data_IF_649319524379
#
_entry.id   IF_649319524379
#
_cell.length_a   1.000
_cell.length_b   1.000
_cell.length_c   1.000
_cell.angle_alpha   90.00
_cell.angle_beta   90.00
_cell.angle_gamma   90.00
#
_symmetry.space_group_name_H-M   'P 1'
#
loop_
_entity.id
_entity.type
_entity.pdbx_description
1 polymer ?
#
# COMPACT_ATOMS: atom_id res chain seq x y z
N UNK A 1 21.05 -72.07 43.43
CA UNK A 1 21.57 -70.41 43.64
C UNK A 1 21.04 -69.82 42.60
N UNK A 2 20.83 -68.92 42.50
CA UNK A 2 19.67 -67.75 41.69
C UNK A 2 20.70 -67.38 40.74
N UNK A 3 20.21 -66.81 39.20
CA UNK A 3 20.08 -65.69 38.68
C UNK A 3 19.45 -65.39 37.41
N UNK A 4 18.65 -65.19 36.79
CA UNK A 4 18.15 -63.98 36.73
C UNK A 4 18.25 -63.58 35.10
N UNK A 5 17.09 -63.73 34.56
CA UNK A 5 17.15 -63.36 33.15
C UNK A 5 16.64 -61.82 33.12
N UNK A 6 17.06 -61.39 31.91
CA UNK A 6 17.28 -59.95 31.83
C UNK A 6 16.95 -59.43 29.70
N UNK A 7 15.75 -59.97 29.82
CA UNK A 7 14.84 -59.34 28.38
C UNK A 7 15.33 -58.00 28.21
N UNK A 8 16.07 -57.19 27.22
CA UNK A 8 16.67 -55.90 27.00
C UNK A 8 15.72 -55.83 25.73
N UNK A 9 14.25 -55.37 26.24
CA UNK A 9 13.45 -54.53 25.02
C UNK A 9 13.67 -53.21 25.46
N UNK A 10 14.37 -52.83 24.01
CA UNK A 10 14.38 -51.50 23.19
C UNK A 10 13.44 -50.54 23.04
N UNK A 11 12.66 -49.97 23.93
CA UNK A 11 11.94 -49.23 23.97
C UNK A 11 12.26 -47.80 23.02
N UNK A 12 11.82 -48.40 21.36
CA UNK A 12 11.89 -46.81 20.57
C UNK A 12 10.97 -46.22 20.88
N UNK A 13 11.23 -44.63 21.74
CA UNK A 13 10.51 -43.86 21.73
C UNK A 13 10.47 -43.14 20.75
N UNK A 14 9.04 -43.87 20.17
CA UNK A 14 8.54 -42.48 18.44
C UNK A 14 7.76 -41.14 18.68
N UNK A 15 8.59 -40.38 19.26
CA UNK A 15 8.62 -39.31 19.39
C UNK A 15 7.52 -38.77 18.12
N UNK A 16 6.14 -39.56 18.04
CA UNK A 16 5.43 -38.63 16.80
C UNK A 16 5.25 -36.89 17.03
N UNK A 17 6.18 -36.40 16.19
CA UNK A 17 6.52 -35.11 15.99
C UNK A 17 5.38 -34.91 15.42
N UNK A 18 3.92 -34.47 15.64
CA UNK A 18 2.66 -34.13 15.14
C UNK A 18 3.66 -32.65 14.62
N UNK A 19 3.47 -33.04 13.01
CA UNK A 19 3.67 -31.65 12.10
C UNK A 19 2.69 -30.60 13.19
N UNK A 20 2.65 -29.32 13.03
CA UNK A 20 2.02 -28.34 12.97
C UNK A 20 1.29 -28.09 11.74
N UNK A 21 -0.31 -28.02 11.88
CA UNK A 21 -0.93 -27.81 10.89
C UNK A 21 -0.33 -26.26 10.46
N UNK A 22 -0.51 -25.88 9.09
CA UNK A 22 -0.16 -24.73 8.80
C UNK A 22 -1.10 -24.09 9.15
N UNK A 23 -1.00 -22.87 9.85
CA UNK A 23 -2.32 -21.72 9.87
C UNK A 23 -2.84 -21.53 8.54
N UNK A 24 -4.43 -21.53 8.59
CA UNK A 24 -5.09 -21.23 7.53
C UNK A 24 -4.75 -19.50 7.19
N UNK A 25 -4.51 -19.38 6.12
CA UNK A 25 -4.07 -17.65 5.17
C UNK A 25 -5.33 -16.90 5.63
N UNK A 26 -5.75 -15.98 6.59
CA UNK A 26 -6.50 -14.92 6.57
C UNK A 26 -6.28 -13.78 6.16
N UNK A 27 -7.61 -13.57 5.23
CA UNK A 27 -7.52 -12.40 3.93
C UNK A 27 -8.53 -11.64 4.90
N UNK A 28 -7.87 -10.10 4.20
CA UNK A 28 -8.62 -8.71 4.88
C UNK A 28 -8.47 -8.19 4.03
N UNK A 29 -9.74 -7.15 3.94
CA UNK A 29 -10.12 -6.27 2.95
C UNK A 29 -9.64 -4.73 3.69
N UNK A 30 -9.02 -4.17 2.89
CA UNK A 30 -8.22 -2.76 2.78
C UNK A 30 -8.98 -1.78 1.80
N UNK A 31 -9.55 -0.64 2.80
CA UNK A 31 -10.10 0.77 1.84
C UNK A 31 -8.64 1.07 1.62
N UNK A 32 -7.83 1.87 0.34
CA UNK A 32 -7.07 2.90 0.42
C UNK A 32 -8.17 4.02 -0.35
N UNK A 33 -8.05 5.28 0.06
CA UNK A 33 -8.62 6.78 0.28
C UNK A 33 -7.36 7.79 -0.57
N UNK A 34 -7.61 8.23 -1.97
CA UNK A 34 -7.14 9.44 -2.06
C UNK A 34 -8.19 10.60 -1.78
N UNK A 35 -7.52 11.35 -1.21
CA UNK A 35 -8.29 12.99 -1.23
C UNK A 35 -7.44 13.86 -1.87
N UNK A 36 -7.79 14.50 -3.34
CA UNK A 36 -6.65 15.27 -4.20
C UNK A 36 -7.43 16.32 -3.66
N UNK A 37 -6.61 17.87 -3.54
CA UNK A 37 -6.82 19.26 -3.58
C UNK A 37 -6.08 20.17 -3.66
N UNK A 38 -6.44 21.61 -4.00
CA UNK A 38 -5.22 22.88 -3.80
C UNK A 38 -4.94 22.52 -2.57
N UNK A 39 -3.45 22.94 -2.26
CA UNK A 39 -2.84 23.01 -0.81
C UNK A 39 -3.21 24.20 -0.33
N UNK A 40 -2.92 25.20 -1.18
CA UNK A 40 -3.11 26.48 -1.17
C UNK A 40 -3.90 27.42 -1.83
N UNK A 41 -4.31 28.70 -2.00
CA UNK A 41 -5.39 29.32 -3.15
C UNK A 41 -4.16 29.83 -4.24
N UNK A 42 -4.18 29.29 -5.36
CA UNK A 42 -3.73 29.35 -6.71
C UNK A 42 -4.33 30.55 -7.24
N UNK A 43 -5.01 31.39 -7.05
CA UNK A 43 -5.08 32.34 -8.02
C UNK A 43 -4.55 33.72 -7.99
N UNK A 44 -3.48 33.68 -7.61
CA UNK A 44 -2.26 34.52 -7.58
C UNK A 44 -1.78 34.83 -8.95
N UNK A 45 -1.80 35.72 -9.98
CA UNK A 45 -0.69 35.77 -11.30
C UNK A 45 0.35 35.00 -11.05
N UNK A 46 1.27 34.79 -10.44
CA UNK A 46 2.51 33.79 -10.52
C UNK A 46 2.03 32.46 -10.54
N UNK A 47 1.09 31.79 -10.82
CA UNK A 47 0.60 30.69 -10.88
C UNK A 47 0.01 30.24 -11.99
N UNK A 48 0.00 31.41 -12.60
CA UNK A 48 -0.44 31.73 -14.28
C UNK A 48 0.28 30.65 -15.37
N UNK A 49 -0.49 29.73 -15.91
CA UNK A 49 -0.28 28.39 -17.09
C UNK A 49 0.93 27.67 -16.10
N UNK A 50 0.61 27.32 -14.42
CA UNK A 50 1.34 26.23 -13.74
C UNK A 50 0.23 25.45 -13.85
N UNK A 51 0.54 23.59 -14.62
CA UNK A 51 -0.27 23.00 -14.72
C UNK A 51 0.42 21.82 -13.86
N UNK A 52 -0.49 21.16 -13.26
CA UNK A 52 -0.39 19.74 -12.29
C UNK A 52 -0.71 18.40 -12.98
N UNK A 53 0.14 17.43 -12.77
CA UNK A 53 0.01 16.14 -13.31
C UNK A 53 0.06 15.28 -12.19
N UNK A 54 -1.42 14.33 -11.78
CA UNK A 54 -1.23 13.42 -10.70
C UNK A 54 -1.83 12.13 -10.90
N UNK A 55 -0.30 10.98 -10.73
CA UNK A 55 -0.12 9.71 -10.67
C UNK A 55 -0.35 9.26 -9.37
N UNK A 56 -1.10 8.06 -9.14
CA UNK A 56 -1.42 7.66 -8.17
C UNK A 56 -1.64 5.57 -8.18
N UNK A 57 -0.78 5.44 -7.28
CA UNK A 57 -0.92 3.86 -7.26
C UNK A 57 -1.26 2.89 -5.83
N UNK A 58 -1.56 2.09 -6.25
CA UNK A 58 -1.51 0.71 -5.18
C UNK A 58 -0.88 -0.05 -5.41
N UNK A 59 -0.27 -0.88 -4.75
CA UNK A 59 0.76 -2.08 -5.33
C UNK A 59 0.75 -3.03 -3.71
N UNK A 60 0.99 -4.24 -3.79
CA UNK A 60 0.78 -5.23 -2.91
C UNK A 60 2.27 -5.55 -3.17
N UNK A 61 3.04 -5.41 -2.18
CA UNK A 61 3.98 -6.09 -1.92
C UNK A 61 3.86 -7.86 -0.89
N UNK A 62 4.85 -9.08 -1.82
CA UNK A 62 4.43 -10.27 -1.07
C UNK A 62 5.92 -11.28 -0.43
N UNK A 63 5.47 -11.48 0.45
CA UNK A 63 6.23 -12.33 1.06
C UNK A 63 8.17 -12.82 0.44
N UNK A 64 7.69 -12.83 -1.08
CA UNK A 64 8.93 -12.96 -1.27
C UNK A 64 9.91 -11.59 -1.91
N UNK A 65 9.25 -10.82 -1.25
CA UNK A 65 9.90 -9.19 -1.56
C UNK A 65 9.04 -9.02 -3.24
N UNK A 66 8.80 -9.50 -3.85
CA UNK A 66 8.20 -8.69 -4.97
C UNK A 66 6.96 -7.90 -5.09
N UNK A 67 6.91 -7.23 -6.24
CA UNK A 67 5.81 -5.93 -5.71
C UNK A 67 4.82 -6.24 -7.20
N UNK A 68 3.50 -6.34 -6.63
CA UNK A 68 2.63 -6.23 -7.75
C UNK A 68 1.93 -5.15 -7.89
N UNK A 69 1.64 -4.15 -9.25
CA UNK A 69 0.32 -3.34 -9.35
C UNK A 69 -0.57 -3.75 -8.98
N UNK A 70 -1.36 -2.96 -8.24
CA UNK A 70 -2.88 -3.76 -8.12
C UNK A 70 -3.98 -2.54 -9.03
N UNK A 71 -3.36 -1.31 -8.78
CA UNK A 71 -3.91 -0.34 -9.42
C UNK A 71 -3.23 1.21 -9.68
N UNK A 72 -3.38 1.87 -10.92
CA UNK A 72 -2.37 2.75 -11.25
C UNK A 72 -3.61 3.84 -12.15
N UNK A 73 -3.42 5.10 -11.73
CA UNK A 73 -4.10 6.07 -12.50
C UNK A 73 -3.41 7.19 -12.88
N UNK A 74 -3.69 8.15 -13.68
CA UNK A 74 -3.24 9.36 -14.18
C UNK A 74 -4.19 10.06 -14.27
N UNK A 75 -3.92 11.22 -13.30
CA UNK A 75 -5.00 12.90 -13.46
C UNK A 75 -3.96 13.79 -14.70
N UNK A 76 -4.77 13.46 -15.78
CA UNK A 76 -3.45 14.74 -16.48
C UNK A 76 -3.44 15.40 -16.56
N UNK A 77 -2.39 16.20 -17.02
CA UNK A 77 -1.80 18.22 -17.11
C UNK A 77 -3.22 18.43 -16.96
N UNK A 78 -3.70 19.23 -15.49
CA UNK A 78 -4.92 20.67 -16.17
C UNK A 78 -3.93 21.33 -15.38
N UNK A 79 -4.12 22.67 -15.28
CA UNK A 79 -4.65 24.02 -14.29
C UNK A 79 -4.21 24.09 -12.94
N UNK A 80 -3.39 24.09 -12.04
CA UNK A 80 -3.30 23.78 -10.93
C UNK A 80 -3.96 24.52 -10.12
N UNK A 81 -4.70 25.49 -10.61
CA UNK A 81 -6.26 26.60 -9.71
C UNK A 81 -7.24 25.66 -10.34
N UNK A 82 -7.27 24.59 -11.37
CA UNK A 82 -8.60 23.82 -11.92
C UNK A 82 -8.90 22.21 -10.86
N UNK A 83 -7.74 21.99 -10.48
CA UNK A 83 -7.85 21.31 -9.00
C UNK A 83 -9.27 21.58 -8.25
N UNK A 84 -9.86 20.95 -7.26
CA UNK A 84 -10.77 21.11 -6.46
C UNK A 84 -10.23 21.82 -5.46
N UNK A 85 -11.09 22.56 -4.64
CA UNK A 85 -10.44 23.19 -2.98
C UNK A 85 -10.69 22.22 -1.98
N UNK A 86 -9.63 22.68 -1.07
CA UNK A 86 -9.92 22.09 0.31
C UNK A 86 -11.40 21.64 0.79
N UNK A 87 -12.29 22.04 0.59
CA UNK A 87 -13.20 21.98 0.98
C UNK A 87 -14.22 21.31 0.86
N UNK A 88 -14.26 21.01 -0.96
CA UNK A 88 -15.03 20.32 -1.45
C UNK A 88 -13.91 19.32 -2.91
N UNK A 89 -13.01 18.66 -1.94
CA UNK A 89 -11.78 17.52 -2.85
C UNK A 89 -12.44 16.27 -3.03
N UNK A 90 -11.62 16.15 -4.46
CA UNK A 90 -11.64 15.30 -4.92
C UNK A 90 -11.25 13.50 -4.30
N UNK A 91 -12.26 12.72 -4.13
CA UNK A 91 -12.01 11.43 -3.74
C UNK A 91 -11.94 10.04 -4.61
N UNK A 92 -10.71 9.21 -3.89
CA UNK A 92 -10.65 8.41 -4.68
C UNK A 92 -10.90 7.16 -4.44
N UNK A 93 -11.77 6.45 -3.91
CA UNK A 93 -11.59 5.34 -2.94
C UNK A 93 -11.46 3.40 -3.84
N UNK A 94 -10.53 2.98 -3.31
CA UNK A 94 -10.15 1.74 -3.95
C UNK A 94 -9.99 0.48 -2.52
N UNK A 95 -10.80 -0.99 -2.70
CA UNK A 95 -11.02 -1.95 -1.81
C UNK A 95 -9.90 -3.16 -2.37
N UNK A 96 -9.28 -3.76 -1.66
CA UNK A 96 -8.30 -4.39 -2.10
C UNK A 96 -8.17 -5.53 -0.71
N UNK A 97 -8.35 -6.66 -1.71
CA UNK A 97 -8.47 -8.13 -0.71
C UNK A 97 -6.66 -8.34 -0.43
N UNK A 98 -6.22 -9.03 0.94
CA UNK A 98 -4.90 -9.03 0.95
C UNK A 98 -4.76 -10.60 1.75
N UNK A 99 -4.10 -11.20 2.16
CA UNK A 99 -3.33 -11.69 2.68
C UNK A 99 -2.33 -11.67 3.98
N UNK A 100 -3.11 -11.32 5.34
CA UNK A 100 -2.91 -10.20 6.41
C UNK A 100 -1.44 -10.60 7.29
N UNK A 101 -0.74 -11.82 6.81
CA UNK A 101 0.47 -12.18 7.44
C UNK A 101 1.64 -12.59 6.41
N UNK A 102 1.15 -12.33 4.87
CA UNK A 102 2.23 -12.34 4.34
C UNK A 102 2.31 -11.16 3.14
N UNK A 103 1.52 -10.21 3.23
CA UNK A 103 0.88 -9.41 2.26
C UNK A 103 0.86 -8.38 2.51
N UNK A 104 1.36 -6.80 2.21
CA UNK A 104 1.03 -5.48 2.46
C UNK A 104 0.77 -4.74 1.45
N UNK A 105 -0.16 -3.75 1.23
CA UNK A 105 -0.21 -2.57 0.34
C UNK A 105 0.86 -1.77 0.87
N UNK A 106 1.14 -0.82 -0.57
CA UNK A 106 1.93 0.25 -0.21
C UNK A 106 1.42 1.42 -1.93
N UNK A 107 1.26 2.30 -0.96
CA UNK A 107 0.60 3.96 -2.06
C UNK A 107 1.77 3.71 -2.62
N UNK A 108 1.41 4.80 -3.92
CA UNK A 108 2.43 5.88 -4.39
C UNK A 108 1.30 7.08 -4.90
N UNK A 109 2.25 8.50 -4.60
CA UNK A 109 1.75 9.54 -5.27
C UNK A 109 3.10 10.15 -5.78
N UNK A 110 2.51 10.65 -7.25
CA UNK A 110 3.11 11.16 -7.84
C UNK A 110 3.13 12.85 -8.23
N UNK A 111 3.54 13.70 -8.21
CA UNK A 111 3.14 15.12 -8.46
C UNK A 111 3.83 15.95 -9.63
N UNK A 112 3.33 16.01 -10.72
CA UNK A 112 4.51 16.61 -11.08
C UNK A 112 4.06 18.01 -12.05
N UNK A 113 4.38 18.98 -11.46
CA UNK A 113 4.17 20.14 -11.79
C UNK A 113 5.20 20.92 -13.09
N UNK A 114 4.17 21.87 -14.33
CA UNK A 114 4.59 22.24 -15.42
C UNK A 114 4.47 23.83 -15.02
N UNK A 115 5.38 24.58 -15.11
CA UNK A 115 5.38 26.24 -15.31
C UNK A 115 5.16 27.05 -16.79
N UNK A 116 4.89 27.96 -17.02
CA UNK A 116 4.60 27.98 -18.12
C UNK A 116 5.68 28.65 -19.01
N UNK A 117 6.95 28.62 -18.81
CA UNK A 117 8.22 28.12 -19.25
C UNK A 117 8.74 26.94 -19.46
N UNK A 118 7.88 25.77 -19.32
CA UNK A 118 7.99 23.97 -19.50
C UNK A 118 8.88 23.71 -18.52
N UNK A 119 9.53 24.31 -17.53
CA UNK A 119 9.99 24.05 -16.31
C UNK A 119 9.52 22.98 -15.58
N UNK A 120 10.00 21.82 -15.43
CA UNK A 120 9.34 20.84 -14.92
C UNK A 120 9.31 20.01 -13.20
N UNK A 121 8.93 20.40 -12.42
CA UNK A 121 9.50 20.17 -10.90
C UNK A 121 8.50 18.58 -10.56
N UNK A 122 9.31 17.78 -9.86
CA UNK A 122 8.52 16.38 -9.32
C UNK A 122 8.05 16.21 -7.58
N UNK A 123 7.35 15.65 -7.52
CA UNK A 123 7.31 15.74 -6.18
C UNK A 123 6.80 14.08 -6.19
N UNK A 124 7.44 12.81 -5.32
CA UNK A 124 7.31 11.17 -5.02
C UNK A 124 7.04 10.82 -4.06
N UNK A 125 5.93 10.17 -3.72
CA UNK A 125 5.71 10.00 -2.02
C UNK A 125 5.16 8.31 -1.95
N UNK A 126 5.57 7.70 -1.00
CA UNK A 126 4.69 6.63 -0.99
C UNK A 126 4.95 6.00 0.36
N UNK A 127 4.40 4.81 0.86
CA UNK A 127 4.53 4.29 2.36
C UNK A 127 3.54 3.15 2.06
N UNK A 128 4.07 2.24 3.06
CA UNK A 128 3.49 1.03 3.19
C UNK A 128 2.39 1.08 3.95
N UNK A 129 1.30 0.12 3.61
CA UNK A 129 -0.24 0.49 4.64
C UNK A 129 -0.04 -0.90 5.41
N UNK A 130 -0.35 -0.95 6.92
CA UNK A 130 -0.16 -2.39 7.77
C UNK A 130 -0.96 -3.20 7.49
N UNK A 131 -1.08 -4.43 7.50
CA UNK A 131 -2.29 -5.32 7.53
C UNK A 131 -3.26 -4.93 8.59
N UNK A 132 -3.22 -4.39 9.44
CA UNK A 132 -3.94 -3.80 10.54
C UNK A 132 -4.92 -2.82 10.22
N UNK A 133 -4.78 -1.87 9.15
CA UNK A 133 -5.33 -1.06 8.92
C UNK A 133 -6.36 -0.90 8.00
N UNK A 134 -7.61 -1.28 7.96
CA UNK A 134 -8.25 -1.64 7.33
C UNK A 134 -8.66 0.05 6.64
N UNK A 135 -8.44 1.34 7.14
CA UNK A 135 -9.17 2.12 5.52
C UNK A 135 -7.84 3.56 5.76
N UNK A 136 -7.04 3.68 4.91
CA UNK A 136 -6.16 4.80 4.74
C UNK A 136 -6.62 5.51 3.76
N UNK A 137 -6.69 6.85 4.29
CA UNK A 137 -6.48 8.14 3.68
C UNK A 137 -5.22 8.51 3.14
N UNK A 138 -4.86 9.31 2.17
CA UNK A 138 -3.64 9.99 1.54
C UNK A 138 -4.25 10.78 1.13
N UNK A 139 -3.52 11.76 1.63
CA UNK A 139 -3.90 13.27 1.31
C UNK A 139 -2.75 13.53 0.12
N UNK A 140 -3.34 14.19 -0.73
CA UNK A 140 -2.69 14.21 -2.41
C UNK A 140 -2.66 15.95 -2.52
N UNK A 141 -2.14 16.85 -1.88
CA UNK A 141 -1.67 18.17 -1.57
C UNK A 141 -0.57 18.67 -3.21
N UNK A 142 -1.74 19.36 -4.06
CA UNK A 142 -1.10 20.12 -4.79
C UNK A 142 -0.77 21.16 -4.52
#
# INVERSE_FOLDING_TARGET
MKKLILSSTILLLLIACKKPTPAKAVSVLQTVEFKVFQAADYSAPVYNGVEAEVRLAVSKQLSNNSQMVLWDTLIPYQLLRAYPLMQTPLFISKKFEIVRDSEKLRFGKVIRYRDALNRISLNATGEDIPASVTNKLIQVDL
#
